data_IF_453334693343
#
_entry.id   IF_453334693343
#
_cell.length_a   1.000
_cell.length_b   1.000
_cell.length_c   1.000
_cell.angle_alpha   90.00
_cell.angle_beta   90.00
_cell.angle_gamma   90.00
#
_symmetry.space_group_name_H-M   'P 1'
#
loop_
_entity.id
_entity.type
_entity.pdbx_description
1 polymer ?
#
# COMPACT_ATOMS: atom_id res chain seq x y z
N UNK A 1 12.56 -25.99 -11.04
CA UNK A 1 13.21 -26.05 -9.58
C UNK A 1 14.18 -25.49 -8.53
N UNK A 2 13.69 -24.48 -8.43
CA UNK A 2 14.10 -23.88 -7.29
C UNK A 2 15.23 -24.92 -6.54
N UNK A 3 16.58 -24.86 -6.55
CA UNK A 3 17.32 -25.56 -5.53
C UNK A 3 18.26 -24.74 -4.79
N UNK A 4 17.53 -24.12 -3.86
CA UNK A 4 17.90 -23.29 -2.96
C UNK A 4 17.89 -24.58 -1.44
N UNK A 5 19.08 -23.89 -1.11
CA UNK A 5 19.04 -24.47 0.50
C UNK A 5 18.07 -23.61 1.12
N UNK A 6 17.45 -24.18 2.40
CA UNK A 6 16.40 -23.85 2.86
C UNK A 6 17.33 -22.32 3.70
N UNK A 7 16.49 -21.14 3.59
CA UNK A 7 16.93 -20.26 3.91
C UNK A 7 17.30 -20.01 5.48
N UNK A 8 18.96 -20.38 5.38
CA UNK A 8 19.47 -20.16 6.64
C UNK A 8 20.09 -18.71 7.43
N UNK A 9 19.25 -17.58 6.58
CA UNK A 9 19.18 -16.46 7.48
C UNK A 9 18.07 -15.85 6.86
N UNK A 10 17.15 -15.34 7.90
CA UNK A 10 15.54 -14.67 7.41
C UNK A 10 15.84 -13.57 6.49
N UNK A 11 15.07 -13.66 5.30
CA UNK A 11 15.69 -12.37 4.22
C UNK A 11 14.35 -11.19 4.84
N UNK A 12 15.47 -10.22 4.82
CA UNK A 12 14.72 -8.93 5.39
C UNK A 12 13.72 -8.58 4.03
N UNK A 13 12.50 -8.09 4.64
CA UNK A 13 11.41 -7.50 3.57
C UNK A 13 12.09 -6.64 2.74
N UNK A 14 13.00 -6.13 3.12
CA UNK A 14 13.11 -4.92 2.49
C UNK A 14 14.23 -5.35 1.30
N UNK A 15 14.54 -6.59 1.44
CA UNK A 15 15.59 -7.31 0.13
C UNK A 15 14.20 -8.36 -0.63
N UNK A 16 13.13 -7.77 -0.56
CA UNK A 16 12.10 -8.96 -1.49
C UNK A 16 12.63 -8.42 -3.25
N UNK A 17 12.51 -7.10 -3.16
CA UNK A 17 12.86 -7.29 -4.71
C UNK A 17 14.51 -7.08 -4.92
N UNK A 18 15.34 -6.93 -4.19
CA UNK A 18 16.70 -7.13 -4.37
C UNK A 18 16.96 -7.87 -5.61
N UNK A 19 16.82 -9.24 -5.32
CA UNK A 19 16.93 -10.10 -7.13
C UNK A 19 16.79 -9.56 -8.69
N UNK A 20 15.65 -9.12 -7.88
CA UNK A 20 15.23 -8.44 -9.53
C UNK A 20 15.84 -6.99 -9.86
N UNK A 21 16.21 -6.34 -9.00
CA UNK A 21 16.77 -5.03 -9.61
C UNK A 21 18.47 -4.98 -9.36
N UNK A 22 19.02 -6.25 -9.02
CA UNK A 22 20.53 -6.65 -9.22
C UNK A 22 20.86 -7.28 -10.35
N UNK A 23 19.74 -8.50 -10.96
CA UNK A 23 20.20 -9.42 -11.96
C UNK A 23 19.09 -8.78 -13.33
N UNK A 24 18.27 -8.27 -13.16
CA UNK A 24 17.26 -7.81 -14.31
C UNK A 24 15.86 -6.17 -13.92
N UNK A 25 16.89 -5.45 -13.86
CA UNK A 25 16.53 -3.96 -13.29
C UNK A 25 15.38 -3.90 -14.23
N UNK A 26 15.47 -4.23 -15.80
CA UNK A 26 14.24 -3.64 -17.06
C UNK A 26 13.31 -4.57 -17.41
N UNK A 27 13.46 -6.06 -16.84
CA UNK A 27 12.56 -6.97 -16.68
C UNK A 27 11.05 -6.58 -15.87
N UNK A 28 10.04 -7.26 -16.10
CA UNK A 28 8.91 -7.05 -15.78
C UNK A 28 8.85 -7.27 -14.65
N UNK A 29 8.40 -6.77 -13.47
CA UNK A 29 8.19 -7.07 -12.21
C UNK A 29 6.59 -6.93 -11.64
N UNK A 30 6.02 -6.64 -12.22
CA UNK A 30 4.26 -6.62 -11.59
C UNK A 30 3.45 -5.93 -13.29
N UNK A 31 2.30 -6.85 -13.17
CA UNK A 31 1.64 -6.35 -14.16
C UNK A 31 0.19 -6.71 -14.13
N UNK A 32 -0.85 -6.20 -13.88
CA UNK A 32 -2.24 -6.07 -13.99
C UNK A 32 -2.62 -5.11 -15.20
N UNK A 33 -3.64 -5.88 -15.91
CA UNK A 33 -4.36 -5.20 -16.65
C UNK A 33 -3.27 -4.89 -18.06
N UNK A 34 -3.74 -3.23 -17.70
CA UNK A 34 -2.90 -2.94 -18.99
C UNK A 34 -1.78 -2.39 -18.20
N UNK A 35 -1.65 -2.18 -17.12
CA UNK A 35 -0.55 -1.90 -16.65
C UNK A 35 0.47 -2.38 -16.26
N UNK A 36 2.03 -1.76 -16.75
CA UNK A 36 3.83 -2.63 -16.58
C UNK A 36 3.99 -1.97 -15.27
N UNK A 37 5.20 -2.56 -14.98
CA UNK A 37 6.04 -1.91 -14.01
C UNK A 37 7.22 -3.10 -14.30
N UNK A 38 8.34 -2.31 -14.28
CA UNK A 38 9.90 -3.06 -14.27
C UNK A 38 10.57 -3.30 -12.91
N UNK A 39 11.33 -3.62 -12.69
CA UNK A 39 11.71 -3.91 -10.94
C UNK A 39 11.97 -2.66 -10.66
N UNK A 40 12.94 -1.87 -11.40
CA UNK A 40 13.00 -0.43 -11.36
C UNK A 40 12.12 0.31 -10.89
N UNK A 41 11.19 0.76 -12.38
CA UNK A 41 10.08 1.65 -11.89
C UNK A 41 8.93 1.24 -10.71
N UNK A 42 9.03 -0.22 -10.14
CA UNK A 42 8.55 -0.83 -8.81
C UNK A 42 9.18 -0.05 -7.90
N UNK A 43 10.66 -0.24 -7.90
CA UNK A 43 11.34 0.02 -6.50
C UNK A 43 11.16 2.13 -6.45
N UNK A 44 11.19 2.41 -7.83
CA UNK A 44 10.84 3.71 -7.42
C UNK A 44 9.27 4.46 -7.26
N UNK A 45 8.47 3.74 -7.63
CA UNK A 45 6.80 4.09 -6.97
C UNK A 45 7.42 3.92 -5.61
N UNK A 46 7.75 2.98 -4.85
CA UNK A 46 7.40 2.41 -3.47
C UNK A 46 8.50 3.32 -2.54
N UNK A 47 9.59 3.83 -3.43
CA UNK A 47 10.36 4.89 -2.70
C UNK A 47 9.75 6.05 -2.95
N UNK A 48 9.12 6.36 -3.49
CA UNK A 48 8.25 7.85 -3.50
C UNK A 48 7.04 8.14 -2.82
N UNK A 49 6.31 6.96 -2.46
CA UNK A 49 5.35 6.41 -1.56
C UNK A 49 5.65 6.47 0.02
N UNK A 50 6.27 5.78 0.03
CA UNK A 50 7.35 5.82 1.51
C UNK A 50 7.51 7.15 1.49
N UNK A 51 8.12 8.25 1.08
CA UNK A 51 9.01 9.20 1.14
C UNK A 51 7.56 10.18 1.38
N UNK A 52 6.49 9.89 0.66
CA UNK A 52 5.27 10.60 1.04
C UNK A 52 4.42 10.51 2.25
N UNK A 53 4.74 9.20 2.82
CA UNK A 53 4.11 8.55 4.20
C UNK A 53 4.91 9.40 4.89
N UNK A 54 6.02 9.51 4.93
CA UNK A 54 7.28 9.92 6.31
C UNK A 54 6.81 11.67 6.36
N UNK A 55 7.05 12.10 5.26
CA UNK A 55 6.73 13.74 4.79
C UNK A 55 5.41 13.95 5.49
N UNK A 56 4.45 12.99 5.52
CA UNK A 56 2.98 13.59 6.25
C UNK A 56 3.42 13.43 8.08
N UNK A 57 4.14 12.80 8.79
CA UNK A 57 4.53 13.02 10.28
C UNK A 57 4.10 11.62 10.44
N UNK A 58 4.05 10.32 9.68
CA UNK A 58 3.71 8.79 9.68
C UNK A 58 5.11 8.74 10.25
N UNK A 59 4.94 7.70 11.37
CA UNK A 59 6.25 7.14 12.83
C UNK A 59 6.19 5.35 12.35
N UNK A 60 7.34 4.92 12.20
CA UNK A 60 7.16 3.54 12.51
C UNK A 60 6.26 2.93 13.59
N UNK A 61 5.59 2.03 12.93
CA UNK A 61 4.40 1.65 13.92
C UNK A 61 3.09 2.01 13.24
N UNK A 62 2.83 2.97 13.14
CA UNK A 62 1.71 3.96 12.87
C UNK A 62 0.81 3.11 11.78
N UNK A 63 0.03 3.15 11.80
CA UNK A 63 -1.57 2.42 10.70
C UNK A 63 -1.92 3.08 9.39
N UNK A 64 -1.74 2.63 8.45
CA UNK A 64 -2.14 3.54 6.92
C UNK A 64 -3.05 2.13 6.65
N UNK A 65 -4.33 3.00 6.77
CA UNK A 65 -5.57 2.36 6.41
C UNK A 65 -5.65 2.28 4.84
N UNK A 66 -6.34 1.10 3.65
CA UNK A 66 -6.06 1.11 2.69
C UNK A 66 -7.98 0.56 2.38
N UNK A 67 -8.31 1.07 0.80
CA UNK A 67 -9.49 0.93 0.72
C UNK A 67 -9.10 0.75 -1.20
N UNK A 68 -8.58 -0.08 -1.39
CA UNK A 68 -8.14 0.00 -2.69
C UNK A 68 -8.16 -1.60 -3.67
N UNK A 69 -8.38 -1.35 -4.81
CA UNK A 69 -8.75 -2.92 -5.23
C UNK A 69 -7.79 -3.41 -5.69
N UNK A 70 -7.74 -4.72 -6.30
CA UNK A 70 -6.07 -5.64 -6.47
C UNK A 70 -5.55 -5.27 -7.32
N UNK A 71 -4.87 -4.10 -7.75
CA UNK A 71 -4.39 -3.29 -8.64
C UNK A 71 -2.86 -3.23 -8.29
N UNK A 72 -2.43 -2.43 -9.14
CA UNK A 72 -0.57 -2.49 -8.75
C UNK A 72 0.01 -1.31 -7.36
N UNK A 73 -0.95 -0.22 -7.48
CA UNK A 73 -1.30 0.47 -6.21
C UNK A 73 -1.58 0.15 -5.02
N UNK A 74 -1.82 -1.15 -5.03
CA UNK A 74 -2.08 -2.18 -3.59
C UNK A 74 -0.69 -2.35 -3.47
N UNK A 75 -0.06 -3.11 -4.22
CA UNK A 75 1.17 -3.79 -4.01
C UNK A 75 2.34 -2.52 -3.60
N UNK A 76 2.59 -1.62 -4.58
CA UNK A 76 3.32 -0.62 -3.90
C UNK A 76 2.92 0.34 -2.55
N UNK A 77 1.56 0.15 -1.89
CA UNK A 77 1.21 0.79 -0.79
C UNK A 77 1.92 -0.24 0.00
N UNK A 78 1.60 -1.75 0.05
CA UNK A 78 2.15 -2.59 1.41
C UNK A 78 3.65 -2.38 1.23
N UNK A 79 4.15 -2.22 -0.31
CA UNK A 79 6.19 -2.31 0.28
C UNK A 79 6.53 -1.08 0.39
N UNK A 80 5.80 -0.08 0.67
CA UNK A 80 6.11 1.30 0.46
C UNK A 80 5.80 1.67 2.52
N UNK A 81 4.80 0.95 2.92
CA UNK A 81 4.36 0.64 4.30
C UNK A 81 5.55 -0.17 4.96
N UNK A 82 6.07 -1.01 4.13
CA UNK A 82 7.13 -2.04 4.62
C UNK A 82 8.23 -1.19 4.88
N UNK A 83 8.79 -0.68 3.79
CA UNK A 83 9.91 0.17 3.73
C UNK A 83 9.80 1.02 4.59
N UNK A 84 8.70 2.26 4.91
CA UNK A 84 8.97 3.21 5.94
C UNK A 84 8.53 2.93 7.53
N UNK A 85 8.37 1.33 7.71
CA UNK A 85 8.30 0.62 8.80
C UNK A 85 6.86 1.16 9.53
N UNK A 86 5.93 1.22 8.71
CA UNK A 86 4.50 1.18 8.77
C UNK A 86 3.96 -0.31 8.83
N UNK A 87 2.57 0.05 9.73
CA UNK A 87 1.77 -1.15 8.96
C UNK A 87 0.83 -1.33 8.26
N UNK A 88 0.55 -1.79 7.26
CA UNK A 88 -0.20 -1.86 6.01
C UNK A 88 -2.07 -2.45 7.08
N UNK A 89 -2.80 -1.50 6.77
CA UNK A 89 -3.93 -2.16 7.26
C UNK A 89 -5.27 -2.33 6.17
N UNK A 90 -5.17 -3.41 5.52
CA UNK A 90 -6.06 -3.74 4.37
C UNK A 90 -7.57 -3.57 5.08
N UNK A 91 -8.37 -3.01 4.50
CA UNK A 91 -9.90 -3.00 4.61
C UNK A 91 -10.79 -3.57 3.29
N UNK A 92 -11.58 -4.75 3.40
CA UNK A 92 -12.01 -5.30 2.58
C UNK A 92 -12.73 -4.05 1.36
N UNK A 93 -12.42 -4.30 0.36
CA UNK A 93 -12.91 -3.02 -0.77
C UNK A 93 -14.57 -2.75 -1.20
N UNK A 94 -15.50 -4.01 -0.80
CA UNK A 94 -16.68 -4.14 -0.80
C UNK A 94 -17.20 -3.63 0.50
N UNK A 95 -16.34 -2.95 1.38
CA UNK A 95 -17.29 -2.60 2.83
C UNK A 95 -17.87 -0.90 2.68
N UNK A 96 -19.14 -0.94 2.80
CA UNK A 96 -19.59 -0.06 3.15
C UNK A 96 -18.98 0.91 4.44
N UNK A 97 -20.05 2.60 4.50
CA UNK A 97 -19.33 2.96 5.34
C UNK A 97 -19.50 2.99 6.56
N UNK A 98 -20.53 1.79 7.14
CA UNK A 98 -20.54 1.29 8.73
C UNK A 98 -19.30 0.68 9.34
N UNK A 99 -19.31 -0.19 7.85
CA UNK A 99 -18.31 -1.37 8.54
C UNK A 99 -16.61 -0.07 8.01
N UNK A 100 -16.39 0.46 7.01
CA UNK A 100 -14.99 1.28 7.07
C UNK A 100 -14.69 1.68 8.46
N UNK A 101 -15.77 2.79 8.83
CA UNK A 101 -16.09 3.41 10.47
C UNK A 101 -15.30 2.53 11.24
N UNK A 102 -16.08 1.21 11.34
CA UNK A 102 -15.73 0.50 12.63
C UNK A 102 -14.04 -0.30 11.85
N UNK A 103 -13.84 -0.63 11.20
CA UNK A 103 -12.50 -0.66 10.71
C UNK A 103 -11.38 0.31 11.59
N UNK A 104 -11.44 1.55 11.27
CA UNK A 104 -10.90 2.46 11.34
C UNK A 104 -10.50 2.84 12.43
N UNK A 105 -11.80 2.76 13.24
CA UNK A 105 -11.90 2.87 14.60
C UNK A 105 -11.26 1.63 15.45
N UNK A 106 -11.52 0.62 15.07
CA UNK A 106 -10.75 -0.43 15.66
C UNK A 106 -9.49 -0.84 15.25
N UNK A 107 -8.80 -0.34 14.36
CA UNK A 107 -7.25 -0.61 14.15
C UNK A 107 -6.48 0.87 14.42
N UNK A 108 -7.13 2.17 15.10
CA UNK A 108 -7.04 3.04 14.93
C UNK A 108 -5.42 3.69 14.11
N UNK A 109 -6.01 3.67 12.45
CA UNK A 109 -5.50 3.96 11.36
C UNK A 109 -5.03 5.42 11.66
N UNK A 110 -4.20 6.06 11.18
CA UNK A 110 -4.13 7.83 11.04
C UNK A 110 -3.94 8.11 9.86
N UNK A 111 -4.20 7.58 8.66
CA UNK A 111 -4.14 8.02 7.50
C UNK A 111 -5.12 6.82 6.03
N UNK A 112 -6.01 7.24 5.50
CA UNK A 112 -6.67 5.89 4.76
C UNK A 112 -6.17 6.45 3.09
N UNK A 113 -5.49 5.47 2.80
CA UNK A 113 -5.18 5.30 0.90
C UNK A 113 -6.49 4.70 0.30
N UNK A 114 -7.41 5.42 -0.52
CA UNK A 114 -8.20 5.17 -1.27
C UNK A 114 -8.59 5.37 -3.03
N UNK A 115 -9.51 4.42 -3.49
CA UNK A 115 -9.38 4.42 -4.83
C UNK A 115 -10.61 5.93 -5.18
N UNK A 116 -10.76 6.15 -5.75
CA UNK A 116 -11.86 7.40 -6.08
C UNK A 116 -13.16 6.77 -6.37
N UNK A 117 -12.89 5.44 -6.71
CA UNK A 117 -14.45 4.91 -7.22
C UNK A 117 -15.71 4.49 -5.83
N UNK A 118 -14.26 4.78 -4.50
CA UNK A 118 -15.15 4.85 -3.40
C UNK A 118 -15.77 5.69 -2.59
N UNK A 119 -15.50 7.03 -3.23
CA UNK A 119 -16.04 8.46 -3.00
C UNK A 119 -17.49 8.53 -2.46
N UNK A 120 -18.43 7.53 -2.82
CA UNK A 120 -19.69 7.59 -2.16
C UNK A 120 -19.85 7.38 -0.40
N UNK A 121 -18.97 6.24 -0.81
CA UNK A 121 -19.17 5.41 0.89
C UNK A 121 -17.77 6.29 1.52
N UNK A 122 -17.28 6.67 1.42
CA UNK A 122 -16.03 7.84 2.06
C UNK A 122 -16.66 8.91 2.63
N UNK A 123 -17.55 9.51 2.04
CA UNK A 123 -18.46 10.76 2.06
C UNK A 123 -19.30 10.27 2.77
N UNK A 124 -19.94 9.10 3.19
CA UNK A 124 -20.82 8.54 4.13
C UNK A 124 -20.62 8.32 5.30
N UNK A 125 -18.74 7.92 5.29
CA UNK A 125 -17.99 7.22 6.71
C UNK A 125 -17.86 8.84 7.44
N UNK A 126 -18.19 8.68 8.57
CA UNK A 126 -18.08 9.65 9.71
C UNK A 126 -16.51 9.68 10.44
N UNK A 127 -16.06 7.81 10.74
CA UNK A 127 -14.47 8.12 11.16
C UNK A 127 -13.80 8.17 9.92
N UNK A 128 -13.26 7.87 8.45
CA UNK A 128 -12.90 8.47 7.13
C UNK A 128 -12.30 10.22 7.76
N UNK A 129 -13.21 10.99 7.79
CA UNK A 129 -13.77 12.46 7.68
C UNK A 129 -12.63 12.41 9.07
N UNK A 130 -12.65 11.72 10.14
CA UNK A 130 -11.63 12.16 11.37
C UNK A 130 -10.27 11.69 11.82
N UNK A 131 -9.40 11.47 10.39
CA UNK A 131 -8.20 10.47 10.93
C UNK A 131 -7.35 11.69 10.79
N UNK A 132 -6.74 11.45 11.65
CA UNK A 132 -5.58 12.72 12.14
C UNK A 132 -4.80 12.98 10.59
N UNK A 133 -4.30 12.21 9.82
CA UNK A 133 -3.66 12.71 8.36
C UNK A 133 -4.89 12.35 7.63
N UNK A 134 -6.18 12.09 7.47
CA UNK A 134 -7.20 12.38 6.43
C UNK A 134 -7.20 11.19 5.61
N UNK A 135 -7.40 11.38 4.14
CA UNK A 135 -7.51 10.32 3.22
C UNK A 135 -7.17 11.16 1.93
N UNK A 136 -6.27 10.18 1.21
CA UNK A 136 -5.27 10.26 0.08
C UNK A 136 -6.51 9.74 -0.96
N UNK A 137 -6.79 10.27 -1.87
CA UNK A 137 -7.46 9.51 -3.25
C UNK A 137 -6.58 9.17 -3.82
N UNK A 138 -6.67 8.50 -4.98
CA UNK A 138 -6.00 8.25 -6.04
C UNK A 138 -6.71 7.83 -7.20
N UNK A 139 -6.39 7.52 -8.87
CA UNK A 139 -7.49 6.90 -9.52
C UNK A 139 -8.86 8.82 -9.87
N UNK A 140 -9.18 7.83 -11.10
CA UNK A 140 -10.65 8.25 -11.57
C UNK A 140 -11.76 7.41 -11.02
N UNK A 141 -12.78 7.94 -10.66
CA UNK A 141 -13.83 7.43 -10.82
C UNK A 141 -14.65 7.42 -11.96
N UNK A 142 -15.17 6.34 -12.23
CA UNK A 142 -16.09 5.65 -13.21
C UNK A 142 -17.38 6.74 -13.79
#
# INVERSE_FOLDING_TARGET
MIHGDPLDKPVDIHDLLHTGLVGQPEDVALVCAKTRRTWVELQDDIDNLAGHYLALGLEPGDRVASLMPNRVELVIHYLACMKAGLVATPLNYRYLAPQIDHALEVSGSKLLIAHAEREADLNASKFAKSLPLGIIRYGEAD
#
